data_IF_708931812794
#
_entry.id   IF_708931812794
#
_cell.length_a   1.000
_cell.length_b   1.000
_cell.length_c   1.000
_cell.angle_alpha   90.00
_cell.angle_beta   90.00
_cell.angle_gamma   90.00
#
_symmetry.space_group_name_H-M   'P 1'
#
loop_
_entity.id
_entity.type
_entity.pdbx_description
1 polymer ?
#
# COMPACT_ATOMS: atom_id res chain seq x y z
N UNK A 1 22.20 -16.61 -17.39
CA UNK A 1 21.34 -16.49 -16.31
C UNK A 1 21.99 -16.43 -14.72
N UNK A 2 22.14 -15.17 -14.01
CA UNK A 2 22.48 -14.79 -13.23
C UNK A 2 21.46 -14.35 -12.03
N UNK A 3 21.17 -15.19 -11.26
CA UNK A 3 20.42 -14.89 -9.77
C UNK A 3 20.86 -13.92 -9.15
N UNK A 4 19.86 -12.44 -9.59
CA UNK A 4 20.27 -11.07 -9.23
C UNK A 4 19.84 -10.38 -8.07
N UNK A 5 20.14 -11.66 -7.07
CA UNK A 5 19.94 -11.83 -5.35
C UNK A 5 20.86 -11.21 -4.92
N UNK A 6 22.39 -10.62 -5.60
CA UNK A 6 23.59 -10.88 -4.75
C UNK A 6 24.03 -9.29 -4.77
N UNK A 7 23.32 -8.24 -5.77
CA UNK A 7 23.53 -7.25 -5.84
C UNK A 7 22.61 -5.74 -5.04
N UNK A 8 22.41 -5.90 -4.22
CA UNK A 8 21.09 -5.19 -3.41
C UNK A 8 22.72 -4.55 -1.95
N UNK A 9 22.44 -3.06 -2.55
CA UNK A 9 23.89 -2.68 -2.16
C UNK A 9 23.08 -1.97 -0.42
N UNK A 10 24.07 -2.34 0.57
CA UNK A 10 23.88 -1.42 1.70
C UNK A 10 23.82 0.26 1.60
N UNK A 11 23.95 0.71 0.41
CA UNK A 11 23.32 1.78 0.08
C UNK A 11 21.74 2.26 -0.02
N UNK A 12 21.30 2.83 1.60
CA UNK A 12 20.02 2.88 1.39
C UNK A 12 19.81 4.21 0.53
N UNK A 13 20.15 4.95 -0.73
CA UNK A 13 20.07 5.56 -1.74
C UNK A 13 19.88 4.87 -3.08
N UNK A 14 20.39 3.55 -2.96
CA UNK A 14 20.87 2.56 -3.96
C UNK A 14 19.23 1.60 -3.68
N UNK A 15 18.91 1.48 -2.70
CA UNK A 15 17.17 0.97 -2.19
C UNK A 15 16.04 1.90 -2.78
N UNK A 16 16.39 3.38 -2.48
CA UNK A 16 15.17 4.12 -2.83
C UNK A 16 15.31 4.29 -4.29
N UNK A 17 16.21 4.13 -4.66
CA UNK A 17 16.17 4.29 -6.34
C UNK A 17 16.41 3.15 -7.34
N UNK A 18 16.00 1.66 -6.70
CA UNK A 18 15.93 0.53 -6.97
C UNK A 18 14.73 -0.25 -6.73
N UNK A 19 13.50 -0.13 -5.69
CA UNK A 19 12.55 -0.48 -5.37
C UNK A 19 11.84 0.35 -6.26
N UNK A 20 10.59 -0.77 -7.17
CA UNK A 20 9.82 -0.33 -7.50
C UNK A 20 8.24 -1.03 -7.38
N UNK A 21 7.16 -0.76 -7.76
CA UNK A 21 6.23 -1.15 -7.69
C UNK A 21 5.36 -2.08 -8.47
N UNK A 22 5.92 -3.75 -8.09
CA UNK A 22 5.50 -5.06 -8.76
C UNK A 22 3.74 -4.94 -8.81
N UNK A 23 3.45 -6.09 -10.10
CA UNK A 23 2.15 -6.59 -9.97
C UNK A 23 1.67 -8.13 -10.39
N UNK A 24 2.88 -8.59 -10.34
CA UNK A 24 2.77 -9.79 -10.86
C UNK A 24 4.21 -10.46 -10.05
N UNK A 25 3.89 -11.93 -9.17
CA UNK A 25 4.62 -12.57 -8.23
C UNK A 25 4.79 -14.01 -8.34
N UNK A 26 5.09 -14.36 -7.77
CA UNK A 26 6.06 -15.81 -7.99
C UNK A 26 4.87 -16.19 -7.07
N UNK A 27 4.64 -17.39 -6.91
CA UNK A 27 3.27 -18.58 -5.58
C UNK A 27 4.67 -18.35 -4.27
N UNK A 28 5.68 -18.38 -4.16
CA UNK A 28 6.48 -18.18 -2.90
C UNK A 28 5.85 -17.60 -2.11
N UNK A 29 5.37 -18.41 -0.22
CA UNK A 29 4.94 -17.78 0.71
C UNK A 29 5.75 -16.82 1.40
N UNK A 30 5.55 -15.52 1.47
CA UNK A 30 6.38 -14.24 3.00
C UNK A 30 6.64 -15.32 3.95
N UNK A 31 7.47 -14.91 4.70
CA UNK A 31 7.93 -15.32 5.59
C UNK A 31 7.22 -14.22 6.22
N UNK A 32 6.59 -14.74 7.81
CA UNK A 32 5.58 -13.86 9.17
C UNK A 32 6.72 -12.94 9.50
N UNK A 33 8.05 -13.51 9.82
CA UNK A 33 9.36 -12.64 10.49
C UNK A 33 9.42 -11.72 9.28
N UNK A 34 9.48 -11.32 7.96
CA UNK A 34 10.07 -10.56 7.20
C UNK A 34 8.75 -9.33 6.89
N UNK A 35 7.60 -9.91 6.95
CA UNK A 35 6.06 -8.94 7.31
C UNK A 35 5.97 -8.09 8.80
N UNK A 36 6.87 -8.45 10.03
CA UNK A 36 7.09 -8.17 11.23
C UNK A 36 8.29 -7.41 10.95
N UNK A 37 9.09 -7.22 10.61
CA UNK A 37 10.47 -6.39 10.12
C UNK A 37 9.65 -5.35 9.32
N UNK A 38 8.85 -5.75 8.80
CA UNK A 38 8.32 -4.28 7.17
C UNK A 38 7.42 -3.60 8.17
N UNK A 39 6.70 -4.14 9.39
CA UNK A 39 5.55 -3.42 9.98
C UNK A 39 6.52 -2.78 11.07
N UNK A 40 7.74 -3.22 11.64
CA UNK A 40 8.72 -2.65 12.77
C UNK A 40 8.96 -1.41 12.10
N UNK A 41 9.82 -1.38 10.76
CA UNK A 41 10.09 -0.25 10.24
C UNK A 41 9.52 0.84 9.37
N UNK A 42 8.28 0.62 9.78
CA UNK A 42 6.73 1.58 9.46
C UNK A 42 6.68 2.09 10.70
N UNK A 43 7.02 1.50 11.76
CA UNK A 43 6.26 1.72 12.80
C UNK A 43 7.73 3.18 13.18
N UNK A 44 8.89 3.36 13.25
CA UNK A 44 9.42 4.22 13.22
C UNK A 44 9.31 5.48 12.52
N UNK A 45 8.50 5.31 11.41
CA UNK A 45 8.10 6.73 10.85
C UNK A 45 7.84 8.03 12.10
N UNK A 46 7.82 9.29 11.14
CA UNK A 46 7.99 9.90 12.07
C UNK A 46 6.52 10.80 11.84
N UNK A 47 5.52 10.89 13.23
CA UNK A 47 3.98 10.79 13.62
C UNK A 47 3.80 12.33 14.00
N UNK A 48 2.42 12.73 13.75
CA UNK A 48 1.73 14.18 14.14
C UNK A 48 1.85 13.76 15.89
N UNK A 49 2.44 15.00 16.54
CA UNK A 49 2.46 14.60 18.29
C UNK A 49 3.08 13.42 18.87
N UNK A 50 3.76 12.22 18.22
CA UNK A 50 4.06 11.33 18.34
C UNK A 50 3.19 10.10 18.82
N UNK A 51 1.74 10.10 18.03
CA UNK A 51 0.50 9.27 18.32
C UNK A 51 0.70 8.24 17.06
N UNK A 52 1.36 8.04 16.23
CA UNK A 52 1.42 6.53 15.68
C UNK A 52 0.18 5.93 15.10
N UNK A 53 -0.64 7.33 14.31
CA UNK A 53 -2.49 7.27 13.92
C UNK A 53 -2.58 5.97 13.13
N UNK A 54 -1.75 4.99 12.97
CA UNK A 54 -1.63 4.15 11.49
C UNK A 54 -2.21 2.34 12.73
N UNK A 55 -2.52 1.59 11.84
CA UNK A 55 -2.90 0.26 12.01
C UNK A 55 -2.88 -0.40 10.75
N UNK A 56 -2.43 -1.68 10.81
CA UNK A 56 -1.90 -2.74 9.85
C UNK A 56 -2.93 -3.84 9.69
N UNK A 57 -3.82 -3.84 8.90
CA UNK A 57 -4.42 -5.43 8.67
C UNK A 57 -3.67 -6.30 7.65
N UNK A 58 -2.87 -7.63 8.11
CA UNK A 58 -2.01 -8.64 7.62
C UNK A 58 -3.08 -9.49 6.71
N UNK A 59 -2.95 -10.02 5.65
CA UNK A 59 -3.85 -10.73 4.92
C UNK A 59 -2.69 -12.02 4.16
N UNK A 60 -2.93 -13.08 5.04
CA UNK A 60 -1.88 -14.34 4.12
C UNK A 60 -2.45 -15.51 3.70
N UNK A 61 -3.82 -15.26 4.39
CA UNK A 61 -4.59 -16.74 4.23
C UNK A 61 -5.54 -16.07 2.50
N UNK A 62 -5.88 -16.89 1.28
CA UNK A 62 -6.32 -16.93 0.34
C UNK A 62 -7.48 -16.38 -0.09
N UNK A 63 -8.56 -17.27 1.11
CA UNK A 63 -10.03 -17.59 1.64
C UNK A 63 -10.30 -15.69 1.98
N UNK A 64 -9.92 -15.13 2.98
CA UNK A 64 -9.48 -13.44 3.44
C UNK A 64 -8.78 -12.62 1.99
N UNK A 65 -8.41 -13.03 1.73
CA UNK A 65 -8.31 -12.50 0.43
C UNK A 65 -9.25 -12.34 -1.02
N UNK A 66 -9.56 -13.10 -1.04
CA UNK A 66 -11.03 -14.08 -2.39
C UNK A 66 -12.16 -12.94 -1.82
N UNK A 67 -12.20 -12.96 -0.13
CA UNK A 67 -13.30 -12.05 0.56
C UNK A 67 -13.01 -10.68 0.10
N UNK A 68 -12.25 -10.01 0.46
CA UNK A 68 -11.69 -8.48 -0.03
C UNK A 68 -11.94 -8.29 -1.40
N UNK A 69 -11.24 -8.95 -2.56
CA UNK A 69 -11.33 -8.77 -3.43
C UNK A 69 -12.22 -8.60 -4.33
N UNK A 70 -13.35 -9.73 -3.77
CA UNK A 70 -14.80 -9.62 -4.05
C UNK A 70 -15.92 -8.16 -4.03
N UNK A 71 -15.53 -7.96 -2.43
CA UNK A 71 -16.25 -7.37 -2.15
C UNK A 71 -15.91 -5.45 -2.70
N UNK A 72 -14.75 -5.24 -2.74
CA UNK A 72 -13.83 -3.97 -3.77
C UNK A 72 -14.24 -3.91 -5.34
N UNK A 73 -14.65 -5.30 -5.70
CA UNK A 73 -14.56 -5.43 -7.04
C UNK A 73 -15.96 -5.34 -7.31
N UNK A 74 -17.42 -5.46 -6.53
CA UNK A 74 -18.04 -5.16 -6.65
C UNK A 74 -18.36 -3.68 -7.28
N UNK A 75 -17.84 -2.48 -5.70
CA UNK A 75 -17.92 -1.34 -6.17
C UNK A 75 -16.78 -0.81 -6.91
N UNK A 76 -15.64 -1.37 -7.13
CA UNK A 76 -15.00 -0.71 -8.73
C UNK A 76 -15.89 -1.12 -10.12
N UNK A 77 -16.60 -2.58 -10.34
CA UNK A 77 -17.34 -2.60 -11.46
C UNK A 77 -18.31 -1.44 -11.17
N UNK A 78 -19.04 -1.37 -10.21
CA UNK A 78 -20.11 -0.51 -10.41
C UNK A 78 -19.47 1.27 -10.84
N UNK A 79 -18.71 1.63 -10.16
CA UNK A 79 -17.54 2.87 -10.80
C UNK A 79 -17.19 3.10 -12.13
N UNK A 80 -17.26 2.16 -12.66
CA UNK A 80 -16.23 1.87 -13.81
C UNK A 80 -17.72 2.07 -14.99
N UNK A 81 -18.55 1.20 -14.52
CA UNK A 81 -20.37 1.61 -15.45
C UNK A 81 -20.69 2.47 -15.46
N UNK A 82 -20.59 3.45 -14.20
CA UNK A 82 -20.88 4.74 -13.87
C UNK A 82 -19.93 5.99 -15.22
N UNK A 83 -18.93 5.52 -14.97
CA UNK A 83 -17.85 6.00 -15.50
C UNK A 83 -18.35 6.03 -17.33
N UNK A 84 -19.34 5.17 -17.53
CA UNK A 84 -19.54 4.66 -19.17
C UNK A 84 -18.62 4.12 -20.24
N UNK A 85 -18.20 3.41 -19.37
CA UNK A 85 -16.97 2.33 -19.82
C UNK A 85 -17.88 0.87 -20.33
N UNK A 86 -17.33 0.43 -21.46
CA UNK A 86 -17.64 -0.76 -22.21
C UNK A 86 -17.33 -1.84 -21.23
N UNK A 87 -18.46 -2.89 -21.51
CA UNK A 87 -19.20 -3.64 -20.63
C UNK A 87 -17.71 -4.97 -20.46
N UNK A 88 -17.09 -5.15 -21.60
CA UNK A 88 -15.54 -5.96 -22.19
C UNK A 88 -14.45 -4.96 -21.16
N UNK A 89 -14.49 -3.67 -21.12
CA UNK A 89 -13.44 -3.26 -19.96
C UNK A 89 -13.90 -2.99 -18.97
N UNK A 90 -15.08 -3.20 -18.17
CA UNK A 90 -15.27 -3.11 -17.08
C UNK A 90 -15.13 -4.45 -16.65
N UNK A 91 -14.98 -5.71 -17.64
CA UNK A 91 -14.96 -6.79 -17.29
C UNK A 91 -13.47 -7.32 -17.05
N UNK A 92 -12.47 -6.97 -17.89
CA UNK A 92 -11.18 -7.15 -18.06
C UNK A 92 -10.22 -5.82 -16.77
N UNK A 93 -10.86 -4.84 -16.84
CA UNK A 93 -10.14 -4.23 -15.49
C UNK A 93 -10.61 -4.58 -13.86
N UNK A 94 -11.55 -4.85 -13.95
CA UNK A 94 -12.27 -5.73 -12.42
C UNK A 94 -11.07 -7.32 -12.41
N UNK A 95 -10.89 -7.70 -13.23
CA UNK A 95 -10.63 -9.12 -13.38
C UNK A 95 -8.97 -8.98 -13.22
N UNK A 96 -8.32 -7.81 -13.72
CA UNK A 96 -7.39 -7.58 -13.64
C UNK A 96 -7.04 -7.04 -12.09
N UNK A 97 -7.77 -6.38 -11.71
CA UNK A 97 -7.91 -5.48 -10.03
C UNK A 97 -7.91 -7.15 -8.97
N UNK A 98 -8.51 -7.95 -9.24
CA UNK A 98 -8.70 -9.40 -8.53
C UNK A 98 -7.69 -10.01 -8.46
N UNK A 99 -6.95 -10.23 -9.98
CA UNK A 99 -5.69 -10.86 -9.94
C UNK A 99 -4.87 -10.57 -9.15
N UNK A 100 -4.50 -8.87 -9.22
CA UNK A 100 -3.46 -8.24 -8.20
C UNK A 100 -3.28 -8.64 -6.81
N UNK A 101 -4.71 -9.03 -6.32
CA UNK A 101 -5.04 -9.10 -5.05
C UNK A 101 -4.90 -10.45 -4.60
N UNK A 102 -5.18 -11.68 -5.38
CA UNK A 102 -4.90 -12.83 -5.34
C UNK A 102 -3.60 -13.33 -5.56
N UNK A 103 -3.54 -12.89 -6.45
CA UNK A 103 -1.64 -13.49 -6.84
C UNK A 103 -0.53 -13.01 -5.61
N UNK A 104 -0.57 -11.75 -5.25
CA UNK A 104 0.01 -11.61 -3.79
C UNK A 104 0.23 -12.67 -2.90
N UNK A 105 1.00 -13.00 -2.49
CA UNK A 105 1.54 -13.87 -1.31
C UNK A 105 0.80 -13.54 0.02
N UNK A 106 1.15 -12.01 0.10
CA UNK A 106 0.50 -11.59 1.05
C UNK A 106 0.29 -9.59 1.07
N UNK A 107 -0.92 -9.76 1.70
CA UNK A 107 -1.43 -7.84 1.92
C UNK A 107 -1.11 -7.32 2.96
N UNK A 108 -0.90 -5.99 2.89
CA UNK A 108 -1.08 -5.19 4.05
C UNK A 108 -1.42 -3.97 3.86
N UNK A 109 -3.11 -3.94 4.53
CA UNK A 109 -3.62 -2.94 4.64
C UNK A 109 -3.35 -1.62 5.86
N UNK A 110 -2.90 -0.98 5.42
CA UNK A 110 -2.29 0.38 6.11
C UNK A 110 -3.72 1.42 6.29
N UNK A 111 -4.56 1.44 7.44
CA UNK A 111 -5.06 2.16 7.98
C UNK A 111 -5.32 3.12 8.72
N UNK A 112 -5.67 4.26 8.79
CA UNK A 112 -5.70 5.38 10.15
C UNK A 112 -6.53 4.99 11.06
N UNK A 113 -6.13 4.77 12.40
CA UNK A 113 -7.20 5.59 13.61
C UNK A 113 -6.99 6.50 13.70
N UNK A 114 -8.01 7.62 13.76
CA UNK A 114 -7.61 9.06 13.71
C UNK A 114 -8.22 9.31 15.57
N UNK A 115 -8.92 8.52 16.27
CA UNK A 115 -9.46 8.58 17.87
C UNK A 115 -8.21 8.41 18.83
N UNK A 116 -6.83 8.12 18.21
CA UNK A 116 -5.82 8.46 19.29
C UNK A 116 -5.40 9.94 18.63
N UNK A 117 -5.56 11.10 17.88
CA UNK A 117 -4.82 12.13 17.77
C UNK A 117 -5.99 13.25 18.81
N UNK A 118 -5.44 14.29 18.72
CA UNK A 118 -6.00 15.32 19.34
C UNK A 118 -7.30 15.93 18.29
N UNK A 119 -8.41 16.72 19.20
CA UNK A 119 -9.74 16.73 18.65
C UNK A 119 -9.70 18.13 19.13
N UNK A 120 -9.76 19.16 17.92
CA UNK A 120 -9.93 20.49 18.11
C UNK A 120 -11.83 20.79 17.64
N UNK A 121 -12.37 21.70 18.32
CA UNK A 121 -13.71 22.34 18.08
C UNK A 121 -13.46 23.25 16.70
N UNK A 122 -12.80 23.33 15.72
CA UNK A 122 -12.56 24.33 14.84
C UNK A 122 -12.47 23.02 13.25
N UNK A 123 -13.49 23.27 12.90
CA UNK A 123 -13.00 22.52 11.66
C UNK A 123 -12.03 22.40 10.84
N UNK A 124 -11.24 23.73 10.72
CA UNK A 124 -9.58 23.74 10.12
C UNK A 124 -8.61 22.96 10.61
N UNK A 125 -8.74 22.81 11.79
CA UNK A 125 -7.64 22.33 12.68
C UNK A 125 -7.87 20.88 12.75
N UNK A 126 -9.21 20.41 12.46
CA UNK A 126 -9.64 19.20 13.07
C UNK A 126 -9.05 18.38 11.45
N UNK A 127 -9.06 19.05 10.52
CA UNK A 127 -8.99 18.80 9.03
C UNK A 127 -7.45 18.89 8.50
N UNK A 128 -6.72 20.14 9.51
CA UNK A 128 -5.10 20.01 9.17
C UNK A 128 -4.77 18.24 10.32
N UNK A 129 -5.12 17.99 11.51
CA UNK A 129 -4.43 16.93 12.27
C UNK A 129 -4.98 15.86 11.55
N UNK A 130 -5.94 15.23 10.70
CA UNK A 130 -6.38 14.80 9.96
C UNK A 130 -5.27 14.25 8.25
N UNK A 131 -4.93 15.73 7.84
CA UNK A 131 -3.60 15.58 6.91
C UNK A 131 -2.50 15.15 7.53
N UNK A 132 -2.15 15.60 8.61
CA UNK A 132 -1.27 15.52 9.30
C UNK A 132 -0.92 13.48 9.35
N UNK A 133 -1.79 13.04 10.03
CA UNK A 133 -2.13 11.61 9.88
C UNK A 133 -2.03 10.92 8.57
N UNK A 134 -2.32 11.54 7.55
CA UNK A 134 -2.06 10.69 5.94
C UNK A 134 -0.71 11.15 5.43
N UNK A 135 -0.14 12.38 5.89
CA UNK A 135 1.21 12.36 5.44
C UNK A 135 2.22 11.21 6.20
N UNK A 136 2.09 11.27 7.46
CA UNK A 136 2.90 10.66 8.37
C UNK A 136 2.68 8.45 7.49
N UNK A 137 1.24 8.41 7.85
CA UNK A 137 1.33 7.17 7.35
C UNK A 137 1.74 7.13 6.12
N UNK A 138 1.78 7.70 5.16
CA UNK A 138 2.59 7.72 3.87
C UNK A 138 3.79 7.38 4.25
N UNK A 139 4.54 8.27 4.88
CA UNK A 139 5.86 7.62 5.24
C UNK A 139 6.20 6.46 5.93
N UNK A 140 5.24 6.01 7.00
CA UNK A 140 5.15 4.59 7.29
C UNK A 140 5.75 3.99 6.43
N UNK A 141 4.38 3.40 5.61
CA UNK A 141 4.28 2.66 4.35
C UNK A 141 5.81 2.89 3.80
N UNK A 142 6.05 3.86 3.16
CA UNK A 142 7.58 4.01 2.25
C UNK A 142 8.88 2.99 3.43
N UNK A 143 8.67 3.64 4.58
CA UNK A 143 9.98 2.76 5.44
C UNK A 143 9.75 1.20 5.15
N UNK A 144 8.41 0.91 5.27
CA UNK A 144 7.75 -0.82 5.13
C UNK A 144 8.53 -1.19 3.64
N UNK A 145 7.83 -0.59 2.69
CA UNK A 145 7.91 -0.84 1.11
C UNK A 145 9.94 -0.76 0.93
N UNK A 146 10.73 -0.22 1.38
CA UNK A 146 12.16 0.08 1.33
C UNK A 146 13.11 -1.01 1.86
N UNK A 147 12.24 -1.87 3.36
CA UNK A 147 12.75 -2.66 4.25
C UNK A 147 11.87 -4.26 3.36
N UNK A 148 10.87 -4.16 3.18
CA UNK A 148 10.51 -5.36 2.03
C UNK A 148 11.71 -5.80 0.93
N UNK A 149 12.37 -4.44 0.32
CA UNK A 149 12.68 -4.23 -0.62
C UNK A 149 14.46 -4.84 -0.39
N UNK A 150 15.03 -4.29 0.58
CA UNK A 150 16.26 -4.98 1.55
C UNK A 150 15.78 -6.33 2.17
N UNK A 151 15.04 -6.63 2.15
CA UNK A 151 14.69 -8.18 2.76
C UNK A 151 14.38 -9.29 1.39
N UNK A 152 14.95 -8.60 0.15
CA UNK A 152 14.49 -9.76 -1.04
C UNK A 152 13.33 -9.42 -1.42
N UNK A 153 12.07 -8.84 -0.93
CA UNK A 153 10.94 -8.84 -1.08
C UNK A 153 10.62 -7.61 -2.10
N UNK A 154 9.54 -7.73 -3.20
CA UNK A 154 9.16 -6.37 -3.62
C UNK A 154 7.39 -6.39 -3.43
N UNK A 155 7.26 -5.08 -2.96
CA UNK A 155 5.65 -4.85 -3.04
C UNK A 155 5.08 -3.51 -4.18
N UNK A 156 4.12 -3.78 -4.06
CA UNK A 156 3.15 -3.05 -5.38
C UNK A 156 1.68 -2.21 -4.10
N UNK A 157 2.20 -0.59 -4.26
CA UNK A 157 0.87 -0.02 -3.40
C UNK A 157 -0.29 0.42 -4.29
N UNK A 158 -1.16 0.24 -3.80
CA UNK A 158 -2.82 0.84 -4.66
C UNK A 158 -3.73 0.96 -3.57
N UNK A 159 -4.25 1.65 -3.96
CA UNK A 159 -4.94 2.66 -3.40
C UNK A 159 -6.82 2.36 -3.40
N UNK A 160 -7.00 1.27 -3.89
CA UNK A 160 -8.12 0.64 -3.63
C UNK A 160 -9.19 1.26 -2.70
N UNK A 161 -8.45 0.91 -1.71
CA UNK A 161 -9.28 0.73 -0.46
C UNK A 161 -9.98 2.20 0.06
N UNK A 162 -9.53 3.05 -0.65
CA UNK A 162 -9.78 4.67 -0.61
C UNK A 162 -11.05 4.94 -0.88
N UNK A 163 -11.04 3.80 -2.28
CA UNK A 163 -12.88 4.44 -2.74
C UNK A 163 -13.89 3.49 -2.24
N UNK A 164 -13.70 2.70 -1.19
CA UNK A 164 -15.22 2.07 -0.18
C UNK A 164 -14.55 1.41 0.75
N UNK A 165 -13.89 2.66 1.75
CA UNK A 165 -13.53 2.15 2.99
C UNK A 165 -14.14 1.71 4.01
N UNK A 166 -15.21 1.57 3.90
CA UNK A 166 -16.65 0.86 4.85
C UNK A 166 -16.68 -0.73 4.44
N UNK A 167 -16.72 -0.94 3.14
CA UNK A 167 -16.79 -1.90 2.56
C UNK A 167 -15.35 -2.68 2.99
N UNK A 168 -14.43 -2.31 2.68
CA UNK A 168 -12.81 -2.87 3.04
C UNK A 168 -13.01 -3.15 4.60
N UNK A 169 -13.21 -2.65 5.25
CA UNK A 169 -13.22 -2.78 6.66
C UNK A 169 -14.29 -3.72 6.79
N UNK A 170 -15.57 -3.93 6.40
CA UNK A 170 -16.72 -4.77 6.42
C UNK A 170 -16.24 -6.36 6.41
N UNK A 171 -15.40 -6.41 4.83
CA UNK A 171 -15.09 -7.57 4.01
C UNK A 171 -14.18 -8.21 4.89
N UNK A 172 -13.27 -7.66 6.24
CA UNK A 172 -12.20 -7.85 7.12
C UNK A 172 -12.69 -7.89 8.62
N UNK A 173 -14.24 -7.67 9.17
CA UNK A 173 -14.90 -7.72 10.00
C UNK A 173 -13.58 -6.69 10.83
N UNK A 174 -13.27 -5.65 10.37
CA UNK A 174 -12.68 -4.48 11.42
C UNK A 174 -13.64 -3.80 11.75
N UNK A 175 -12.66 -2.93 13.01
CA UNK A 175 -13.56 -1.51 13.81
C UNK A 175 -13.72 -0.46 12.24
N UNK A 176 -15.10 -0.16 12.15
CA UNK A 176 -15.84 0.74 11.28
C UNK A 176 -14.79 2.35 11.70
N UNK A 177 -14.19 2.45 12.61
CA UNK A 177 -13.48 3.70 12.62
C UNK A 177 -12.03 3.41 12.17
N UNK A 178 -11.87 2.37 11.51
CA UNK A 178 -10.56 2.38 11.04
C UNK A 178 -10.29 3.38 9.31
N UNK A 179 -9.27 3.47 8.82
CA UNK A 179 -9.85 4.60 7.54
C UNK A 179 -8.76 3.72 6.98
N UNK A 180 -9.01 3.01 6.14
CA UNK A 180 -8.02 2.52 5.09
C UNK A 180 -7.67 3.38 3.97
N UNK A 181 -6.05 3.31 4.30
CA UNK A 181 -5.29 4.25 3.15
C UNK A 181 -4.38 3.93 1.97
N UNK A 182 -4.26 2.49 1.78
CA UNK A 182 -3.75 1.64 0.92
C UNK A 182 -3.74 0.31 0.62
N UNK A 183 -3.52 -0.89 -0.20
CA UNK A 183 -3.35 -1.95 -0.19
C UNK A 183 -2.13 -2.45 -0.35
N UNK A 184 -1.13 -2.72 0.29
CA UNK A 184 -0.16 -3.22 0.26
C UNK A 184 0.16 -4.74 -0.79
N UNK A 185 0.86 -4.57 -1.94
CA UNK A 185 1.11 -6.70 -2.19
C UNK A 185 2.37 -6.68 -2.16
N UNK A 186 2.62 -7.51 -1.36
CA UNK A 186 3.49 -8.40 -0.93
C UNK A 186 4.13 -9.43 -1.27
N UNK A 187 5.40 -9.81 -2.07
CA UNK A 187 5.63 -11.17 -2.61
C UNK A 187 7.15 -11.25 -3.26
N UNK A 188 7.86 -12.06 -4.00
CA UNK A 188 8.87 -12.17 -4.53
C UNK A 188 8.05 -11.44 -6.01
N UNK A 189 8.96 -10.84 -7.05
CA UNK A 189 8.52 -10.38 -8.76
C UNK A 189 8.42 -11.69 -8.81
N UNK A 190 7.45 -11.96 -9.92
CA UNK A 190 7.52 -13.24 -11.17
C UNK A 190 8.76 -12.75 -12.16
N UNK A 191 8.49 -10.90 -12.23
CA UNK A 191 9.97 -10.83 -13.83
C UNK A 191 10.10 -9.12 -13.02
N UNK A 192 11.20 -8.81 -13.47
CA UNK A 192 11.68 -7.57 -13.55
C UNK A 192 11.29 -6.59 -13.59
N UNK A 193 10.63 -5.25 -12.65
CA UNK A 193 9.45 -4.49 -13.18
C UNK A 193 10.35 -3.31 -14.14
N UNK A 194 9.51 -2.94 -14.98
CA UNK A 194 9.52 -1.97 -16.25
C UNK A 194 9.90 -0.50 -14.94
N UNK A 195 11.49 -0.30 -15.39
CA UNK A 195 11.80 0.53 -14.63
C UNK A 195 11.77 1.86 -15.39
N UNK A 196 10.38 3.07 -14.57
CA UNK A 196 10.09 3.96 -15.16
C UNK A 196 10.98 5.41 -14.81
N UNK A 197 11.61 6.56 -15.79
CA UNK A 197 12.36 7.55 -15.60
C UNK A 197 11.62 8.15 -14.12
N UNK A 198 12.52 9.08 -13.51
CA UNK A 198 12.24 10.53 -12.81
C UNK A 198 12.49 11.30 -13.19
N UNK A 199 11.66 12.49 -12.80
CA UNK A 199 11.86 14.08 -12.83
C UNK A 199 13.00 13.85 -13.08
N UNK A 200 14.17 15.08 -13.60
CA UNK A 200 15.40 15.81 -12.94
C UNK A 200 14.81 16.51 -12.03
N UNK A 201 16.09 16.71 -11.40
CA UNK A 201 16.08 17.53 -9.93
C UNK A 201 15.10 18.74 -9.68
N UNK A 202 16.07 19.22 -10.74
CA UNK A 202 15.78 20.80 -11.40
C UNK A 202 14.11 21.17 -11.38
N UNK A 203 13.62 20.63 -11.82
CA UNK A 203 12.35 20.40 -12.34
C UNK A 203 11.30 20.26 -11.04
N UNK A 204 12.18 19.74 -9.98
CA UNK A 204 10.94 19.80 -9.08
C UNK A 204 11.36 20.99 -7.73
N UNK A 205 12.12 21.84 -8.02
CA UNK A 205 12.48 22.67 -7.47
C UNK A 205 12.27 24.15 -7.71
N UNK A 206 11.26 24.38 -6.68
CA UNK A 206 10.37 25.76 -6.75
C UNK A 206 11.39 26.60 -6.15
N UNK A 207 12.14 26.73 -5.33
CA UNK A 207 13.48 27.78 -4.82
C UNK A 207 14.04 27.42 -3.77
N UNK A 208 15.53 27.54 -4.31
CA UNK A 208 17.11 27.22 -4.04
C UNK A 208 17.85 28.44 -3.51
N UNK A 209 17.86 29.22 -2.39
CA UNK A 209 18.78 30.05 -2.42
C UNK A 209 19.94 29.56 -1.40
#
# INVERSE_FOLDING_TARGET
>A
MKNNSEDRADDLAALMRSRRSVRQYQPRPVAREHLMQMLESARWAPSPHGRQPWRFAVLTRQEIKEQLAERMGETWQRNLEMDGQAAEIVTLRKDKSRQRILQAPALIMPCLYLEDLDQYPDAQRQEDEKLMAIQSIGAAIQNMLLTAYDLGLDTGWMCAPLFCPEIACAALDLDPRLIPQALITVGYAAADPKRRGRLPLEDLLVRFD
#
